data_IF_571626374224
#
_entry.id   IF_571626374224
#
_cell.length_a   1.000
_cell.length_b   1.000
_cell.length_c   1.000
_cell.angle_alpha   90.00
_cell.angle_beta   90.00
_cell.angle_gamma   90.00
#
_symmetry.space_group_name_H-M   'P 1'
#
loop_
_entity.id
_entity.type
_entity.pdbx_description
1 polymer ?
#
# COMPACT_ATOMS: atom_id res chain seq x y z
N UNK A 1 18.17 14.22 -5.14
CA UNK A 1 16.66 13.02 -5.28
C UNK A 1 16.20 12.88 -3.61
N UNK A 2 14.67 13.13 -4.16
CA UNK A 2 13.81 13.37 -2.96
C UNK A 2 13.02 12.18 -3.28
N UNK A 3 13.74 11.31 -2.32
CA UNK A 3 12.60 10.09 -1.98
C UNK A 3 11.39 10.19 -1.65
N UNK A 4 10.24 10.67 -2.15
CA UNK A 4 9.30 11.00 -1.55
C UNK A 4 8.41 9.65 -1.08
N UNK A 5 7.69 9.73 0.30
CA UNK A 5 7.47 9.13 0.89
C UNK A 5 5.80 9.59 1.33
N UNK A 6 4.35 8.73 0.16
CA UNK A 6 3.39 9.24 0.44
C UNK A 6 2.84 8.15 1.17
N UNK A 7 2.17 8.51 2.24
CA UNK A 7 0.90 7.88 2.99
C UNK A 7 -0.62 7.74 2.46
N UNK A 8 -1.24 6.62 2.49
CA UNK A 8 -2.39 6.48 2.24
C UNK A 8 -3.63 5.73 3.23
N UNK A 9 -3.99 6.75 3.46
CA UNK A 9 -5.20 5.76 5.21
C UNK A 9 -6.24 5.43 4.68
N UNK A 10 -6.60 3.83 4.35
CA UNK A 10 -7.38 3.54 3.98
C UNK A 10 -8.31 2.54 4.98
N UNK A 11 -8.62 3.29 6.64
CA UNK A 11 -8.96 2.85 7.32
C UNK A 11 -10.35 2.97 6.88
N UNK A 12 -11.60 1.68 6.80
CA UNK A 12 -12.60 1.70 6.64
C UNK A 12 -12.93 1.27 5.30
N UNK A 13 -12.34 1.27 5.00
CA UNK A 13 -12.54 0.99 2.99
C UNK A 13 -12.43 -0.78 3.27
N UNK A 14 -13.33 -1.01 2.55
CA UNK A 14 -13.26 -2.07 2.54
C UNK A 14 -12.99 -2.94 0.86
N UNK A 15 -12.56 -4.14 0.79
CA UNK A 15 -12.32 -4.44 -1.23
C UNK A 15 -13.67 -4.42 -1.63
N UNK A 16 -13.25 -4.00 -3.03
CA UNK A 16 -12.13 -3.87 -3.29
C UNK A 16 -11.39 -1.98 -3.45
N UNK A 17 -12.18 -1.61 -3.19
CA UNK A 17 -11.82 -0.05 -3.28
C UNK A 17 -10.26 0.59 -2.70
N UNK A 18 -9.95 -0.18 -1.17
CA UNK A 18 -8.66 -0.34 -1.14
C UNK A 18 -7.83 -0.59 -1.76
N UNK A 19 -7.71 -2.05 -2.92
CA UNK A 19 -6.29 -2.08 -3.69
C UNK A 19 -6.82 -1.20 -5.19
N UNK A 20 -7.69 -0.35 -5.53
CA UNK A 20 -7.76 0.46 -6.32
C UNK A 20 -7.76 2.05 -5.94
N UNK A 21 -7.89 2.34 -4.88
CA UNK A 21 -7.29 3.60 -4.26
C UNK A 21 -5.28 3.37 -4.03
N UNK A 22 -4.75 2.12 -3.83
CA UNK A 22 -3.82 2.12 -4.09
C UNK A 22 -2.55 2.06 -5.23
N UNK A 23 -3.44 1.56 -6.23
CA UNK A 23 -2.84 1.79 -7.68
C UNK A 23 -2.84 2.64 -8.36
N UNK A 24 -4.02 3.89 -7.67
CA UNK A 24 -4.51 5.18 -8.37
C UNK A 24 -3.22 6.08 -8.18
N UNK A 25 -3.05 5.62 -6.70
CA UNK A 25 -1.46 6.35 -6.04
C UNK A 25 -0.82 5.99 -6.64
N UNK A 26 -0.54 4.70 -6.43
CA UNK A 26 0.53 4.25 -7.60
C UNK A 26 1.22 5.02 -8.86
N UNK A 27 0.11 4.91 -9.15
CA UNK A 27 0.00 5.43 -10.78
C UNK A 27 0.31 7.05 -10.89
N UNK A 28 -0.09 7.55 -9.86
CA UNK A 28 0.69 9.60 -9.86
C UNK A 28 1.54 9.73 -9.28
N UNK A 29 2.68 8.35 -8.57
CA UNK A 29 4.13 8.30 -8.35
C UNK A 29 4.88 8.07 -9.12
N UNK A 30 6.38 8.84 -8.38
CA UNK A 30 7.48 8.98 -9.44
C UNK A 30 8.36 7.44 -8.93
N UNK A 31 8.95 6.26 -9.82
CA UNK A 31 9.84 5.28 -9.90
C UNK A 31 10.63 5.75 -9.08
N UNK A 32 10.82 4.93 -7.85
CA UNK A 32 11.68 4.99 -6.84
C UNK A 32 10.64 5.94 -5.38
N UNK A 33 9.95 5.98 -5.43
CA UNK A 33 8.80 6.71 -4.76
C UNK A 33 8.23 5.41 -3.89
N UNK A 34 7.74 5.76 -2.33
CA UNK A 34 7.53 4.99 -1.32
C UNK A 34 6.12 5.19 -0.98
N UNK A 35 5.14 4.41 -1.31
CA UNK A 35 3.34 4.62 -0.70
C UNK A 35 3.30 3.49 0.43
N UNK A 36 3.05 4.19 1.86
CA UNK A 36 2.83 3.56 3.00
C UNK A 36 1.31 3.61 2.97
N UNK A 37 0.63 2.43 2.92
CA UNK A 37 -0.61 1.99 2.76
C UNK A 37 -1.43 1.49 4.70
N UNK A 38 -2.41 2.15 5.02
CA UNK A 38 -2.51 1.77 6.16
C UNK A 38 -3.70 0.79 5.97
N UNK A 39 -4.02 -0.22 6.64
CA UNK A 39 -5.41 -1.33 6.25
C UNK A 39 -5.94 -1.67 7.73
N UNK A 40 -7.31 -1.35 7.78
CA UNK A 40 -7.63 -1.77 9.50
C UNK A 40 -8.56 -3.35 9.44
N UNK A 41 -7.95 -4.22 8.04
CA UNK A 41 -8.32 -5.52 8.14
C UNK A 41 -7.69 -6.79 7.27
N UNK A 42 -7.89 -7.65 8.34
CA UNK A 42 -6.74 -8.53 7.65
C UNK A 42 -6.51 -9.45 6.67
N UNK A 43 -7.87 -8.81 5.77
CA UNK A 43 -7.62 -9.81 4.48
C UNK A 43 -6.43 -8.78 3.53
N UNK A 44 -6.97 -7.60 3.80
CA UNK A 44 -6.04 -6.77 3.12
C UNK A 44 -4.19 -6.78 3.00
N UNK A 45 -3.85 -7.20 4.06
CA UNK A 45 -2.20 -7.74 4.42
C UNK A 45 -2.33 -8.70 3.44
N UNK A 46 -3.22 -9.32 2.72
CA UNK A 46 -2.81 -10.41 1.88
C UNK A 46 -2.78 -10.41 0.61
N UNK A 47 -4.78 -9.42 0.12
CA UNK A 47 -4.42 -9.40 -1.07
C UNK A 47 -3.71 -8.04 -1.74
N UNK A 48 -3.52 -7.42 -0.92
CA UNK A 48 -2.82 -5.76 -1.42
C UNK A 48 -1.28 -5.82 -1.55
N UNK A 49 -0.32 -6.70 -1.01
CA UNK A 49 1.13 -7.11 -1.29
C UNK A 49 1.01 -7.63 -2.56
N UNK A 50 0.22 -8.63 -2.79
CA UNK A 50 0.08 -9.69 -4.07
C UNK A 50 -0.44 -8.99 -5.32
N UNK A 51 -1.34 -8.12 -5.36
CA UNK A 51 -1.42 -7.55 -6.26
C UNK A 51 -0.69 -7.00 -6.06
N UNK A 52 0.28 -5.82 -5.78
CA UNK A 52 1.07 -4.75 -5.60
C UNK A 52 2.51 -5.42 -6.83
N UNK A 53 2.62 -6.48 -6.36
CA UNK A 53 3.72 -7.41 -6.62
C UNK A 53 3.56 -7.75 -8.33
N UNK A 54 1.76 -8.14 -8.33
CA UNK A 54 1.52 -9.15 -9.41
C UNK A 54 1.82 -7.22 -10.62
N UNK A 55 1.62 -6.12 -10.50
CA UNK A 55 1.70 -5.46 -11.09
C UNK A 55 3.30 -4.41 -11.60
N UNK A 56 4.00 -5.50 -10.54
CA UNK A 56 5.43 -5.19 -10.91
C UNK A 56 6.55 -4.52 -9.92
N UNK A 57 5.25 -3.29 -9.00
CA UNK A 57 5.93 -3.09 -7.69
C UNK A 57 6.33 -3.53 -6.76
N UNK A 58 7.15 -3.15 -6.05
CA UNK A 58 8.10 -3.89 -4.50
C UNK A 58 7.06 -3.44 -3.43
N UNK A 59 7.13 -4.70 -2.57
CA UNK A 59 6.48 -4.14 -1.29
C UNK A 59 7.78 -4.66 0.06
N UNK A 60 7.83 -3.25 0.05
CA UNK A 60 9.35 -3.46 1.10
C UNK A 60 8.73 -4.18 2.33
N UNK A 61 7.68 -4.00 3.21
CA UNK A 61 7.48 -4.57 4.64
C UNK A 61 6.10 -4.17 4.57
N UNK A 62 5.68 -5.06 6.04
CA UNK A 62 4.31 -4.99 6.80
C UNK A 62 4.59 -4.78 7.97
N UNK A 63 4.09 -3.62 8.52
CA UNK A 63 4.27 -3.30 9.79
C UNK A 63 2.99 -2.96 10.62
N UNK A 64 2.71 -3.95 11.46
CA UNK A 64 1.48 -4.64 12.85
C UNK A 64 1.50 -3.32 13.39
N UNK A 65 0.37 -2.42 13.62
CA UNK A 65 0.56 -0.79 14.49
C UNK A 65 -0.35 -1.53 15.30
N UNK A 66 -1.38 -2.15 15.50
CA UNK A 66 -2.30 -2.32 16.41
C UNK A 66 -3.19 -3.38 16.18
N UNK A 67 -4.27 -4.13 17.22
CA UNK A 67 -4.83 -4.93 16.96
C UNK A 67 -5.77 -5.08 15.30
N UNK A 68 -6.40 -4.49 14.65
CA UNK A 68 -6.97 -4.31 13.39
C UNK A 68 -6.35 -3.42 12.83
N UNK A 69 -4.77 -2.67 12.59
CA UNK A 69 -4.23 -1.77 12.05
C UNK A 69 -2.86 -1.91 11.96
N UNK A 70 -2.59 -2.33 9.88
CA UNK A 70 -1.39 -2.44 9.60
C UNK A 70 -0.68 -1.62 8.52
N UNK A 71 0.42 -1.26 8.53
CA UNK A 71 0.83 -0.90 7.24
C UNK A 71 1.38 -1.49 6.61
N UNK A 72 1.56 -1.03 4.72
CA UNK A 72 1.90 -1.79 4.06
C UNK A 72 2.74 -0.84 3.39
N UNK A 73 4.35 -1.26 3.16
CA UNK A 73 5.04 0.12 2.52
C UNK A 73 5.16 -0.73 0.94
N UNK A 74 5.28 -0.10 -0.20
CA UNK A 74 5.34 -0.19 -1.03
C UNK A 74 6.34 0.70 -1.85
N UNK A 75 7.04 0.25 -2.79
CA UNK A 75 8.53 0.73 -3.72
C UNK A 75 7.80 0.92 -5.20
N UNK A 76 7.32 1.91 -5.79
CA UNK A 76 7.32 1.71 -6.91
C UNK A 76 8.13 1.86 -7.85
N UNK A 77 8.12 0.59 -8.57
CA UNK A 77 9.26 0.39 -9.85
C UNK A 77 8.74 1.26 -11.37
#
# INVERSE_FOLDING_TARGET
MEEKTTELDLKGEVCPFTFVKTKLQLEQMESGDVLTVIFDHAPAIGNVPKSVRNEGHTVLGIDHIAANLWKVHIKKV
#
